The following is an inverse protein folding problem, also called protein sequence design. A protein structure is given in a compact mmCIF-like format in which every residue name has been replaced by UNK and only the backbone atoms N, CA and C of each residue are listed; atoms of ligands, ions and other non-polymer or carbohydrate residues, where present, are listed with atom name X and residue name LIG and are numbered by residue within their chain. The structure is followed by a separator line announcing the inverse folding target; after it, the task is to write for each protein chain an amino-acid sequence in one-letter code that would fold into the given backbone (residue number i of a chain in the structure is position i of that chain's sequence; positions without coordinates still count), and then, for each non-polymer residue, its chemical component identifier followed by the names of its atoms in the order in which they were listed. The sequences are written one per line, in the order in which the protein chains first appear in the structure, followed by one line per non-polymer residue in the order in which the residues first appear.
data_IF_978929955774
#
_entry.id   IF_978929955774
#
_cell.length_a   1.000
_cell.length_b   1.000
_cell.length_c   1.000
_cell.angle_alpha   90.00
_cell.angle_beta   90.00
_cell.angle_gamma   90.00
#
_symmetry.space_group_name_H-M   'P 1'
#
loop_
_entity.id
_entity.type
_entity.pdbx_description
1 polymer ?
#
# COMPACT_ATOMS: atom_id res chain seq x y z
N UNK A 1 -12.37 7.62 -2.09
CA UNK A 1 -10.83 7.56 -2.44
C UNK A 1 -10.73 6.83 -3.57
N UNK A 2 -10.42 7.54 -4.68
CA UNK A 2 -10.06 6.87 -5.96
C UNK A 2 -8.36 6.41 -5.96
N UNK A 3 -7.80 5.86 -6.58
CA UNK A 3 -6.51 5.94 -6.55
C UNK A 3 -5.30 6.94 -6.79
N UNK A 4 -5.70 7.14 -7.90
CA UNK A 4 -5.29 8.39 -8.67
C UNK A 4 -5.21 9.92 -7.27
N UNK A 5 -6.23 9.76 -6.33
CA UNK A 5 -5.94 10.67 -5.34
C UNK A 5 -5.35 9.81 -4.48
N UNK A 6 -5.10 8.56 -4.22
CA UNK A 6 -4.08 8.00 -3.01
C UNK A 6 -2.48 8.47 -3.52
N UNK A 7 -2.48 8.80 -4.49
CA UNK A 7 -0.95 8.75 -5.34
C UNK A 7 -0.91 10.20 -5.07
N UNK A 8 -1.32 10.66 -5.34
CA UNK A 8 -1.31 12.24 -5.27
C UNK A 8 -1.09 12.76 -4.05
N UNK A 9 -1.81 12.76 -2.88
CA UNK A 9 -1.20 12.91 -1.70
C UNK A 9 -0.65 12.28 -1.12
N UNK A 10 0.06 10.71 -1.25
CA UNK A 10 1.15 10.44 -0.49
C UNK A 10 2.41 10.24 -1.33
N UNK A 11 2.17 10.84 -2.86
CA UNK A 11 3.56 11.24 -3.61
C UNK A 11 4.56 11.87 -3.11
N UNK A 12 4.65 13.10 -2.28
CA UNK A 12 5.56 13.71 -1.81
C UNK A 12 6.69 12.42 -0.20
N UNK A 13 5.31 11.75 0.09
CA UNK A 13 6.40 10.85 0.83
C UNK A 13 6.66 9.77 0.87
N UNK A 14 6.26 9.28 -0.16
CA UNK A 14 6.71 8.07 -1.11
C UNK A 14 8.12 8.50 -1.86
N UNK A 15 7.95 9.66 -2.34
CA UNK A 15 9.09 9.97 -3.33
C UNK A 15 10.27 10.39 -2.22
N UNK A 16 10.24 10.55 -1.13
CA UNK A 16 11.60 10.90 0.00
C UNK A 16 11.56 9.68 0.64
N UNK A 17 11.32 8.61 0.29
CA UNK A 17 11.48 7.07 0.48
C UNK A 17 12.14 6.45 -0.69
N UNK A 18 12.46 7.09 -1.51
CA UNK A 18 12.57 6.49 -3.00
C UNK A 18 12.15 5.57 -3.81
N UNK A 19 10.70 5.72 -3.56
CA UNK A 19 9.23 5.37 -4.35
C UNK A 19 9.14 6.39 -5.31
N UNK A 20 8.91 5.46 -6.94
CA UNK A 20 8.77 6.53 -7.57
C UNK A 20 6.79 5.96 -8.20
N UNK A 21 6.15 6.55 -8.68
CA UNK A 21 4.89 5.85 -9.22
C UNK A 21 5.21 4.56 -10.10
N UNK A 22 4.63 3.82 -10.26
CA UNK A 22 5.06 2.49 -11.72
C UNK A 22 3.77 2.62 -12.91
N UNK A 23 2.83 1.93 -11.77
CA UNK A 23 1.16 1.95 -12.44
C UNK A 23 0.15 2.18 -11.42
N UNK A 24 -0.74 2.26 -12.10
CA UNK A 24 -2.19 2.89 -11.39
C UNK A 24 -3.15 1.67 -12.18
N UNK A 25 -4.09 0.77 -11.70
CA UNK A 25 -4.40 0.09 -11.71
C UNK A 25 -6.10 0.22 -11.24
N UNK A 26 -6.71 0.59 -11.68
CA UNK A 26 -8.42 0.68 -11.02
C UNK A 26 -9.22 0.42 -11.58
N UNK A 27 -9.21 -0.50 -12.17
CA UNK A 27 -10.39 -1.58 -12.41
C UNK A 27 -10.42 -2.80 -12.31
N UNK A 28 -9.50 -3.46 -11.25
CA UNK A 28 -9.17 -4.47 -10.59
C UNK A 28 -10.35 -5.24 -9.87
N UNK A 29 -10.05 -6.36 -9.95
CA UNK A 29 -11.07 -7.73 -9.31
C UNK A 29 -10.90 -8.19 -8.15
N UNK A 30 -11.42 -8.22 -6.69
CA UNK A 30 -11.25 -9.46 -5.94
C UNK A 30 -12.15 -9.63 -5.41
N UNK A 31 -12.14 -11.51 -5.73
CA UNK A 31 -13.09 -12.36 -5.51
C UNK A 31 -14.33 -11.75 -5.89
N UNK A 32 -14.54 -10.84 -7.39
CA UNK A 32 -16.04 -10.34 -7.78
C UNK A 32 -16.41 -9.93 -7.39
N UNK A 33 -15.57 -8.29 -6.62
CA UNK A 33 -16.00 -7.50 -6.26
C UNK A 33 -14.91 -6.36 -6.62
N UNK A 34 -15.55 -5.51 -7.14
CA UNK A 34 -14.30 -4.15 -7.25
C UNK A 34 -13.03 -3.81 -6.38
N UNK A 35 -11.87 -3.56 -7.11
CA UNK A 35 -10.73 -3.57 -6.35
C UNK A 35 -9.82 -2.16 -7.15
N UNK A 36 -9.12 -1.45 -6.49
CA UNK A 36 -7.66 -0.94 -7.39
C UNK A 36 -6.20 -1.21 -6.34
N UNK A 37 -5.44 -1.03 -7.26
CA UNK A 37 -3.83 -1.03 -7.01
C UNK A 37 -3.41 0.13 -7.25
N UNK A 38 -2.45 0.65 -6.66
CA UNK A 38 -1.27 1.48 -6.87
C UNK A 38 0.08 0.89 -6.86
N UNK A 39 0.84 1.20 -8.05
CA UNK A 39 2.46 0.29 -7.52
C UNK A 39 3.42 1.66 -7.84
N UNK A 40 4.08 1.25 -6.82
CA UNK A 40 5.54 1.85 -6.79
C UNK A 40 6.70 1.40 -6.74
N UNK A 41 7.77 1.73 -7.33
CA UNK A 41 9.09 1.36 -7.41
C UNK A 41 10.44 2.03 -6.72
N UNK A 42 10.87 1.35 -6.11
CA UNK A 42 11.99 2.12 -5.44
C UNK A 42 13.30 1.09 -5.97
N UNK A 43 14.53 1.06 -5.62
CA UNK A 43 15.58 0.88 -6.37
C UNK A 43 16.16 -0.75 -5.89
N UNK A 44 14.85 -1.34 -5.10
CA UNK A 44 15.69 -2.45 -4.10
C UNK A 44 14.31 -3.40 -3.99
N UNK A 45 13.16 -2.75 -3.82
CA UNK A 45 11.77 -2.81 -3.57
C UNK A 45 10.94 -2.21 -4.16
N UNK A 46 9.56 -3.03 -3.95
CA UNK A 46 8.23 -2.69 -4.89
C UNK A 46 6.91 -2.71 -3.88
N UNK A 47 6.16 -1.29 -3.85
CA UNK A 47 5.42 -0.94 -3.02
C UNK A 47 3.70 -1.03 -3.60
N UNK A 48 2.77 -2.13 -3.42
CA UNK A 48 1.79 -1.61 -3.57
C UNK A 48 0.70 -1.41 -2.75
N UNK A 49 0.01 0.18 -2.86
CA UNK A 49 -1.31 0.28 -1.94
C UNK A 49 -2.36 -0.17 -2.92
N UNK A 50 -3.13 -0.69 -1.77
CA UNK A 50 -4.45 -1.51 -2.57
C UNK A 50 -5.83 -1.25 -1.52
N UNK A 51 -6.78 -1.88 -2.45
CA UNK A 51 -8.27 -1.77 -1.67
C UNK A 51 -9.22 -2.48 -2.53
N UNK A 52 -9.90 -3.19 -1.46
CA UNK A 52 -10.89 -4.09 -1.62
C UNK A 52 -12.27 -3.74 -1.48
N UNK A 53 -13.58 -3.57 -2.89
CA UNK A 53 -14.56 -3.61 -1.97
C UNK A 53 -15.53 -4.47 -0.74
N UNK A 54 -14.80 -6.00 -0.78
CA UNK A 54 -14.60 -7.18 0.23
C UNK A 54 -13.79 -6.89 1.57
N UNK A 55 -13.07 -6.04 1.43
CA UNK A 55 -12.42 -5.88 3.45
C UNK A 55 -12.52 -4.32 3.39
N UNK A 56 -13.04 -3.61 2.51
CA UNK A 56 -12.91 -2.04 2.77
C UNK A 56 -12.03 -1.49 3.28
N UNK A 57 -10.51 -1.90 4.08
CA UNK A 57 -9.24 -1.52 4.18
C UNK A 57 -8.51 -1.12 2.79
N UNK A 58 -7.64 -0.02 3.06
CA UNK A 58 -6.23 -0.24 2.22
C UNK A 58 -5.25 -0.91 3.27
N UNK A 59 -4.84 -1.55 2.31
CA UNK A 59 -3.29 -2.52 2.53
C UNK A 59 -1.79 -1.86 2.01
N UNK A 60 -1.36 -2.07 2.42
CA UNK A 60 0.31 -1.81 2.36
C UNK A 60 0.90 -3.11 1.49
N UNK A 61 1.12 -3.12 0.60
CA UNK A 61 2.10 -4.98 0.24
C UNK A 61 3.86 -4.30 0.01
N UNK A 62 4.30 -4.84 0.24
CA UNK A 62 6.11 -4.65 -0.77
C UNK A 62 6.49 -6.69 -1.08
N UNK A 63 7.22 -6.09 -1.85
CA UNK A 63 7.89 -7.33 -2.22
C UNK A 63 8.94 -7.13 -3.65
N UNK A 64 9.80 -7.27 -3.69
CA UNK A 64 11.14 -7.98 -4.58
C UNK A 64 10.55 -7.17 -5.97
N UNK A 65 12.03 -6.37 -6.34
CA UNK A 65 12.05 -5.88 -7.83
C UNK A 65 11.63 -6.97 -8.82
N UNK A 66 11.70 -8.21 -8.56
CA UNK A 66 11.46 -8.82 -9.82
C UNK A 66 9.52 -9.13 -9.72
N UNK A 67 9.07 -9.25 -8.62
CA UNK A 67 7.62 -9.56 -8.89
C UNK A 67 6.41 -8.13 -9.47
N UNK A 68 5.78 -9.59 -10.12
CA UNK A 68 4.93 -8.49 -11.22
C UNK A 68 3.91 -7.99 -10.33
N UNK A 69 3.47 -7.12 -11.06
CA UNK A 69 2.30 -5.98 -10.40
C UNK A 69 0.97 -6.69 -10.91
N UNK A 70 0.72 -7.77 -9.65
CA UNK A 70 -0.58 -8.26 -9.48
C UNK A 70 -0.95 -7.50 -8.14
N UNK A 71 -2.74 -7.94 -8.10
CA UNK A 71 -2.95 -7.77 -6.72
C UNK A 71 -2.28 -8.48 -5.83
N UNK A 72 -2.30 -7.64 -4.94
CA UNK A 72 -1.05 -8.21 -3.69
C UNK A 72 -2.50 -9.26 -2.40
N UNK A 73 -3.57 -8.98 -3.02
CA UNK A 73 -4.43 -10.23 -1.98
C UNK A 73 -4.75 -11.28 -2.71
N UNK A 74 -4.23 -11.17 -3.90
CA UNK A 74 -4.27 -12.68 -4.70
C UNK A 74 -3.15 -13.37 -4.76
N UNK A 75 -2.17 -12.24 -4.88
CA UNK A 75 -0.95 -13.00 -4.79
C UNK A 75 -0.45 -13.93 -5.24
N UNK A 76 -0.48 -14.17 -6.70
CA UNK A 76 -0.35 -15.49 -6.92
C UNK A 76 1.08 -16.13 -7.33
N UNK A 77 2.28 -14.41 -7.24
CA UNK A 77 3.31 -15.22 -7.43
C UNK A 77 4.44 -15.24 -6.27
N UNK A 78 2.93 -15.14 -4.89
CA UNK A 78 3.70 -15.41 -3.67
C UNK A 78 4.81 -14.53 -2.94
N UNK A 79 4.98 -13.42 -3.78
CA UNK A 79 5.72 -12.23 -3.85
C UNK A 79 5.16 -10.79 -2.47
N UNK A 80 3.84 -10.61 -2.77
CA UNK A 80 3.47 -9.50 -2.05
C UNK A 80 3.11 -10.06 -0.96
N UNK A 81 3.90 -9.05 0.41
CA UNK A 81 3.68 -9.06 1.68
C UNK A 81 3.06 -7.81 2.22
N UNK A 82 2.18 -8.36 3.47
CA UNK A 82 1.77 -7.29 4.35
C UNK A 82 2.50 -6.52 4.75
N UNK A 83 3.06 -4.68 4.60
CA UNK A 83 3.92 -3.88 5.26
C UNK A 83 3.91 -4.20 6.39
N UNK A 84 3.07 -3.60 7.25
CA UNK A 84 2.44 -3.64 8.26
C UNK A 84 3.21 -5.36 9.31
N UNK A 85 2.34 -6.21 9.03
CA UNK A 85 3.34 -7.63 9.45
C UNK A 85 4.17 -7.55 9.80
N UNK A 86 4.77 -7.33 8.07
CA UNK A 86 6.46 -7.55 7.81
C UNK A 86 7.27 -6.38 8.84
N UNK A 87 6.75 -5.28 9.25
CA UNK A 87 7.93 -4.51 9.67
C UNK A 87 7.88 -4.91 11.00
N UNK A 88 7.57 -5.39 11.88
CA UNK A 88 7.94 -5.62 13.17
C UNK A 88 7.24 -4.30 14.45
N UNK A 89 7.13 -3.38 13.79
CA UNK A 89 6.91 -2.15 14.29
C UNK A 89 5.65 -2.04 15.26
N UNK A 90 5.54 -1.52 16.27
CA UNK A 90 3.98 -1.40 17.07
C UNK A 90 3.53 -0.27 16.77
N UNK A 91 3.25 0.50 15.62
CA UNK A 91 1.95 2.13 15.84
C UNK A 91 1.24 1.77 17.05
N UNK A 92 1.11 3.46 17.60
CA UNK A 92 0.22 3.77 18.99
C UNK A 92 -1.06 4.32 17.93
N UNK A 93 -0.71 4.45 16.09
CA UNK A 93 -1.95 4.72 15.45
C UNK A 93 -3.54 4.46 16.02
N UNK A 94 -4.51 5.33 16.07
CA UNK A 94 -5.60 4.94 16.38
C UNK A 94 -6.36 4.96 14.88
N UNK A 95 -6.55 3.73 14.34
CA UNK A 95 -7.45 3.09 13.07
C UNK A 95 -8.57 4.32 13.14
N UNK A 96 -8.83 5.08 11.93
CA UNK A 96 -9.82 5.79 11.81
C UNK A 96 -11.45 5.02 11.85
N UNK A 97 -12.00 6.15 12.08
CA UNK A 97 -13.44 5.31 11.77
C UNK A 97 -14.17 4.25 10.82
N UNK A 98 -15.49 4.29 10.82
CA UNK A 98 -16.01 3.91 9.20
C UNK A 98 -16.27 4.95 9.14
N UNK A 99 -16.79 6.02 9.78
CA UNK A 99 -17.19 7.08 9.01
C UNK A 99 -16.18 8.90 8.97
N UNK A 100 -14.88 8.19 9.10
CA UNK A 100 -13.63 9.24 8.82
C UNK A 100 -13.78 9.48 7.26
N UNK A 101 -13.90 10.83 7.23
CA UNK A 101 -13.73 11.18 5.72
C UNK A 101 -12.30 10.84 5.09
N UNK A 102 -11.89 11.25 4.15
CA UNK A 102 -10.74 10.89 3.17
C UNK A 102 -9.53 11.38 3.44
N UNK A 103 -10.06 12.47 4.09
CA UNK A 103 -8.44 13.34 4.78
C UNK A 103 -7.90 12.72 6.17
N UNK A 104 -8.86 12.29 6.91
CA UNK A 104 -8.55 12.01 8.07
C UNK A 104 -7.54 10.29 7.60
N UNK A 105 -8.18 9.63 6.68
CA UNK A 105 -7.79 8.50 6.09
C UNK A 105 -6.19 8.14 5.32
N UNK A 106 -6.56 9.44 4.94
CA UNK A 106 -5.11 9.78 4.04
C UNK A 106 -4.29 9.92 4.89
N UNK A 107 -4.42 10.97 5.84
CA UNK A 107 -3.63 11.16 7.11
C UNK A 107 -2.79 10.28 7.80
N UNK A 108 -3.72 9.00 8.03
CA UNK A 108 -3.16 7.75 8.74
C UNK A 108 -2.64 6.85 7.85
N UNK A 109 -3.08 6.76 6.93
CA UNK A 109 -2.15 6.22 6.08
C UNK A 109 -0.34 6.11 5.52
N UNK A 110 -0.49 8.10 5.85
CA UNK A 110 0.61 8.45 5.42
C UNK A 110 1.36 8.15 6.74
N UNK A 111 0.48 8.46 7.96
CA UNK A 111 1.91 8.05 9.55
C UNK A 111 1.92 6.29 9.22
N UNK A 112 1.29 5.53 8.93
CA UNK A 112 1.03 4.20 8.68
C UNK A 112 2.92 3.93 8.11
N UNK A 113 2.50 4.52 6.78
CA UNK A 113 3.68 4.45 5.76
C UNK A 113 5.21 4.81 6.57
N UNK A 114 5.45 6.23 7.03
CA UNK A 114 6.39 6.67 7.98
C UNK A 114 7.39 5.71 8.99
N UNK A 115 5.81 5.31 10.26
CA UNK A 115 6.64 4.20 10.62
C UNK A 115 6.95 2.61 10.67
N UNK A 116 6.21 2.13 9.26
CA UNK A 116 6.15 0.87 9.04
C UNK A 116 7.60 0.02 7.99
N UNK A 117 7.44 1.11 7.23
CA UNK A 117 7.94 1.36 5.79
C UNK A 117 9.70 0.69 6.32
N UNK A 118 10.58 1.55 6.75
CA UNK A 118 11.81 1.06 7.19
C UNK A 118 11.80 -0.33 7.63
N UNK A 119 11.27 -0.53 8.73
CA UNK A 119 11.19 -1.66 9.26
C UNK A 119 10.75 -2.75 7.98
N UNK A 120 9.66 -2.80 7.48
CA UNK A 120 9.67 -4.01 7.09
C UNK A 120 10.56 -3.62 5.54
N UNK A 121 11.23 -2.35 5.22
CA UNK A 121 11.78 -2.84 4.10
C UNK A 121 13.08 -3.66 4.25
N UNK A 122 14.03 -3.36 5.80
CA UNK A 122 14.99 -4.44 6.00
C UNK A 122 14.08 -5.56 6.12
N UNK A 123 13.22 -6.15 6.48
CA UNK A 123 12.79 -7.40 6.87
C UNK A 123 12.41 -8.07 5.75
N UNK A 124 12.49 -7.33 3.84
CA UNK A 124 12.55 -7.99 2.93
C UNK A 124 13.52 -8.55 2.40
N UNK A 125 14.61 -7.53 2.35
CA UNK A 125 16.27 -7.61 1.49
C UNK A 125 16.78 -8.94 2.69
#
# INVERSE_FOLDING_TARGET
MKPAEVDRFLEPTLSRAGLKLDEICDAATYQGRPAWAVYYRGQDCKLQICWSARDGGIDFMLAPLDAPNEFGLLNHSDKWKFMLLLSGAHDDLKTPGLDANDDVVMSWLKALFEVHFEGAHNALL
#
